data_IF_530029160672
#
_entry.id   IF_530029160672
#
_cell.length_a   1.000
_cell.length_b   1.000
_cell.length_c   1.000
_cell.angle_alpha   90.00
_cell.angle_beta   90.00
_cell.angle_gamma   90.00
#
_symmetry.space_group_name_H-M   'P 1'
#
loop_
_entity.id
_entity.type
_entity.pdbx_description
1 polymer ?
#
# COMPACT_ATOMS: atom_id res chain seq x y z
N UNK A 1 -12.88 -15.97 -4.56
CA UNK A 1 -11.39 -15.19 -4.44
C UNK A 1 -11.02 -13.93 -5.48
N UNK A 2 -11.62 -12.59 -5.59
CA UNK A 2 -11.26 -11.74 -6.75
C UNK A 2 -9.64 -11.95 -6.72
N UNK A 3 -9.50 -11.79 -8.33
CA UNK A 3 -8.07 -12.15 -9.27
C UNK A 3 -6.96 -11.09 -8.68
N UNK A 4 -6.66 -10.18 -8.00
CA UNK A 4 -5.99 -9.14 -7.35
C UNK A 4 -5.27 -9.99 -5.91
N UNK A 5 -6.16 -10.68 -5.46
CA UNK A 5 -6.34 -10.93 -4.46
C UNK A 5 -5.33 -12.46 -4.27
N UNK A 6 -5.78 -13.25 -5.09
CA UNK A 6 -5.58 -14.43 -5.96
C UNK A 6 -3.91 -14.13 -6.17
N UNK A 7 -3.43 -13.49 -7.03
CA UNK A 7 -2.23 -12.67 -6.87
C UNK A 7 -1.52 -12.66 -5.76
N UNK A 8 -1.95 -11.40 -5.00
CA UNK A 8 -1.58 -10.89 -3.69
C UNK A 8 -1.16 -12.36 -2.31
N UNK A 9 -2.11 -13.11 -2.96
CA UNK A 9 -1.70 -14.78 -2.13
C UNK A 9 -0.97 -15.88 -2.88
N UNK A 10 -0.56 -15.64 -3.73
CA UNK A 10 0.25 -16.39 -4.81
C UNK A 10 1.66 -15.57 -5.01
N UNK A 11 1.87 -14.49 -4.59
CA UNK A 11 3.62 -13.45 -4.27
C UNK A 11 3.70 -13.72 -3.14
N UNK A 12 2.77 -13.78 -1.87
CA UNK A 12 3.12 -14.00 -0.74
C UNK A 12 3.20 -15.11 -0.42
N UNK A 13 3.15 -16.53 -0.77
CA UNK A 13 3.70 -17.69 -0.66
C UNK A 13 4.85 -17.87 -1.42
N UNK A 14 4.80 -17.59 -2.69
CA UNK A 14 6.00 -18.08 -3.69
C UNK A 14 7.27 -17.51 -4.09
N UNK A 15 6.98 -16.10 -3.04
CA UNK A 15 8.15 -14.68 -3.71
C UNK A 15 8.11 -14.08 -1.88
N UNK A 16 8.49 -14.67 -1.34
CA UNK A 16 8.72 -14.04 0.34
C UNK A 16 9.30 -13.19 0.53
N UNK A 17 8.71 -11.87 0.81
CA UNK A 17 10.13 -10.37 0.94
C UNK A 17 9.98 -10.37 2.59
N UNK A 18 9.39 -10.75 3.22
CA UNK A 18 9.54 -10.08 4.70
C UNK A 18 8.82 -11.61 5.51
N UNK A 19 9.16 -11.47 6.31
CA UNK A 19 8.99 -12.45 7.36
C UNK A 19 7.43 -12.20 7.75
N UNK A 20 6.34 -13.23 8.07
CA UNK A 20 4.94 -13.70 7.50
C UNK A 20 4.34 -13.21 6.44
N UNK A 21 5.02 -12.83 5.23
CA UNK A 21 4.25 -12.88 3.63
C UNK A 21 3.57 -13.94 3.90
N UNK A 22 4.54 -15.48 3.58
CA UNK A 22 3.28 -16.52 3.29
C UNK A 22 2.15 -16.77 4.43
N UNK A 23 2.07 -16.66 5.56
CA UNK A 23 1.44 -16.69 6.41
C UNK A 23 0.18 -15.50 6.00
N UNK A 24 0.11 -14.28 5.36
CA UNK A 24 -0.70 -13.44 4.54
C UNK A 24 -1.54 -14.31 3.67
N UNK A 25 -1.09 -14.93 2.70
CA UNK A 25 -1.02 -16.04 1.83
C UNK A 25 -1.80 -16.87 2.11
N UNK A 26 -1.56 -17.78 3.42
CA UNK A 26 -2.44 -18.52 3.67
C UNK A 26 -3.40 -18.49 4.66
N UNK A 27 -3.52 -17.12 4.99
CA UNK A 27 -4.90 -16.68 6.04
C UNK A 27 -5.75 -16.15 4.76
N UNK A 28 -5.30 -15.51 3.57
CA UNK A 28 -6.19 -15.57 2.36
C UNK A 28 -7.03 -16.80 1.66
N UNK A 29 -5.69 -17.81 1.88
CA UNK A 29 -6.37 -18.96 1.12
C UNK A 29 -7.55 -19.44 2.36
N UNK A 30 -7.47 -19.33 3.47
CA UNK A 30 -8.33 -20.22 4.62
C UNK A 30 -9.65 -19.23 4.60
N UNK A 31 -9.08 -18.31 4.12
CA UNK A 31 -10.83 -17.10 4.38
C UNK A 31 -11.57 -17.33 3.24
N UNK A 32 -11.19 -17.48 1.85
CA UNK A 32 -11.45 -17.23 0.80
C UNK A 32 -12.26 -18.76 0.31
N UNK A 33 -11.70 -19.80 1.47
CA UNK A 33 -12.07 -21.23 0.80
C UNK A 33 -13.54 -21.49 2.06
N UNK A 34 -13.57 -20.73 2.99
CA UNK A 34 -14.55 -20.77 4.13
C UNK A 34 -15.64 -20.15 3.55
N UNK A 35 -15.43 -18.89 2.92
CA UNK A 35 -16.46 -18.20 2.28
C UNK A 35 -17.28 -18.64 1.17
N UNK A 36 -16.52 -19.35 0.38
CA UNK A 36 -17.11 -20.10 -0.77
C UNK A 36 -17.72 -21.22 -0.40
N UNK A 37 -17.56 -21.99 1.36
CA UNK A 37 -18.59 -23.02 1.70
C UNK A 37 -19.68 -22.57 2.34
N UNK A 38 -19.73 -20.71 2.44
CA UNK A 38 -21.16 -20.28 3.21
C UNK A 38 -20.45 -20.23 4.55
N UNK A 39 -19.48 -20.88 5.55
CA UNK A 39 -19.07 -20.91 6.86
C UNK A 39 -19.25 -19.40 7.47
N UNK A 40 -19.31 -18.37 7.15
CA UNK A 40 -20.02 -16.86 7.03
C UNK A 40 -21.44 -16.31 7.09
N UNK A 41 -22.37 -17.06 6.64
CA UNK A 41 -23.77 -16.18 6.57
C UNK A 41 -24.43 -15.86 7.52
N UNK A 42 -23.81 -16.49 8.65
CA UNK A 42 -24.17 -15.35 9.70
C UNK A 42 -23.87 -13.96 9.92
N UNK A 43 -22.46 -13.70 9.50
CA UNK A 43 -21.83 -12.86 9.65
C UNK A 43 -21.72 -11.72 8.09
N UNK A 44 -22.85 -11.85 7.43
CA UNK A 44 -22.67 -11.06 6.27
C UNK A 44 -22.22 -9.42 6.11
N UNK A 45 -22.50 -9.41 7.13
CA UNK A 45 -22.43 -7.55 6.98
C UNK A 45 -21.19 -7.29 7.76
N UNK A 46 -20.15 -8.35 8.62
CA UNK A 46 -19.01 -8.07 9.93
C UNK A 46 -17.78 -8.42 8.71
N UNK A 47 -17.09 -7.91 9.47
CA UNK A 47 -15.41 -8.10 8.75
C UNK A 47 -14.73 -9.43 9.86
N UNK A 48 -14.26 -10.24 9.24
CA UNK A 48 -13.16 -12.00 9.66
C UNK A 48 -11.82 -11.30 9.85
N UNK A 49 -11.28 -11.11 11.11
CA UNK A 49 -10.04 -11.43 11.30
C UNK A 49 -9.73 -12.96 11.36
N UNK A 50 -8.33 -12.98 10.22
CA UNK A 50 -7.92 -14.66 10.41
C UNK A 50 -6.70 -14.88 10.64
N UNK A 51 -5.78 -15.36 11.49
CA UNK A 51 -4.50 -15.44 11.60
C UNK A 51 -4.33 -17.15 12.24
N UNK A 52 -3.22 -18.04 11.66
CA UNK A 52 -3.15 -19.39 11.37
C UNK A 52 -4.05 -20.14 11.17
N UNK A 53 -4.47 -19.12 9.65
CA UNK A 53 -5.68 -20.17 8.97
C UNK A 53 -6.70 -20.64 9.91
N UNK A 54 -7.00 -19.73 10.78
CA UNK A 54 -8.17 -19.74 11.93
C UNK A 54 -8.89 -18.48 12.00
N UNK A 55 -10.14 -18.41 12.25
CA UNK A 55 -11.29 -16.84 12.37
C UNK A 55 -10.84 -16.54 13.82
N UNK A 56 -10.18 -15.12 14.29
CA UNK A 56 -10.03 -14.92 15.45
C UNK A 56 -11.02 -14.03 15.70
N UNK A 57 -11.60 -13.59 15.61
CA UNK A 57 -12.98 -12.58 15.47
C UNK A 57 -13.79 -12.16 14.54
N UNK A 58 -15.50 -11.81 14.44
CA UNK A 58 -15.72 -11.37 13.46
C UNK A 58 -16.39 -9.79 14.24
N UNK A 59 -16.36 -8.71 13.60
CA UNK A 59 -16.97 -7.56 13.93
C UNK A 59 -16.86 -6.10 12.78
N UNK A 60 -16.13 -5.26 13.58
CA UNK A 60 -16.11 -4.48 12.41
C UNK A 60 -15.26 -4.04 12.12
N UNK A 61 -14.86 -3.28 10.75
CA UNK A 61 -13.68 -3.15 9.90
C UNK A 61 -12.29 -2.00 11.09
N UNK A 62 -11.50 -2.67 11.23
CA UNK A 62 -10.24 -1.61 12.31
C UNK A 62 -10.20 -0.67 11.69
N UNK A 63 -9.87 0.53 12.44
CA UNK A 63 -8.97 1.66 12.02
C UNK A 63 -7.78 1.33 12.29
N UNK A 64 -7.00 2.32 11.59
CA UNK A 64 -5.73 2.13 11.44
C UNK A 64 -4.74 1.81 12.51
N UNK A 65 -5.13 2.34 13.95
CA UNK A 65 -4.10 2.10 14.95
C UNK A 65 -4.80 0.55 15.20
N UNK A 66 -5.54 0.26 15.63
CA UNK A 66 -6.16 -1.17 16.05
C UNK A 66 -5.44 -2.21 14.99
N UNK A 67 -5.44 -1.48 13.41
CA UNK A 67 -4.94 -2.98 12.70
C UNK A 67 -3.55 -3.05 12.98
N UNK A 68 -2.87 -1.92 13.14
CA UNK A 68 -1.44 -1.69 12.69
C UNK A 68 -1.13 -2.75 14.81
N UNK A 69 -1.72 -2.24 16.01
CA UNK A 69 -1.58 -2.80 17.03
C UNK A 69 -1.65 -4.59 17.09
N UNK A 70 -3.05 -5.02 16.37
CA UNK A 70 -3.18 -6.28 15.53
C UNK A 70 -1.56 -7.31 14.84
N UNK A 71 -1.38 -6.32 14.09
CA UNK A 71 -0.53 -6.63 13.34
C UNK A 71 1.05 -6.89 13.75
N UNK A 72 1.42 -5.98 14.97
CA UNK A 72 2.40 -6.17 16.07
C UNK A 72 2.22 -7.52 17.05
N UNK A 73 1.43 -7.79 17.35
CA UNK A 73 1.02 -9.11 17.74
C UNK A 73 0.56 -10.26 17.02
N UNK A 74 -0.13 -10.25 15.96
CA UNK A 74 -0.32 -10.96 15.32
C UNK A 74 0.04 -11.06 13.81
N UNK A 75 1.68 -10.68 13.76
CA UNK A 75 1.54 -10.77 12.48
C UNK A 75 1.41 -11.51 10.76
N UNK A 76 0.70 -10.92 9.99
CA UNK A 76 0.62 -11.62 8.93
C UNK A 76 -0.88 -12.17 8.91
N UNK A 77 -1.72 -11.73 9.92
CA UNK A 77 -2.81 -11.79 10.39
C UNK A 77 -3.63 -10.68 8.76
N UNK A 78 -5.07 -10.82 8.62
CA UNK A 78 -5.70 -10.47 7.56
C UNK A 78 -7.20 -9.67 7.63
N UNK A 79 -7.71 -9.13 7.46
CA UNK A 79 -9.03 -8.67 8.12
C UNK A 79 -9.76 -9.02 6.56
N UNK A 80 -10.74 -8.84 6.23
CA UNK A 80 -11.64 -8.78 5.36
C UNK A 80 -13.08 -8.88 5.60
N UNK A 81 -13.68 -8.05 4.66
CA UNK A 81 -15.83 -8.18 4.71
C UNK A 81 -15.78 -9.80 3.93
N UNK A 82 -17.07 -9.98 5.03
CA UNK A 82 -18.05 -11.29 4.13
C UNK A 82 -18.56 -10.38 3.01
N UNK A 83 -19.09 -9.63 3.07
CA UNK A 83 -19.81 -9.16 1.94
C UNK A 83 -18.74 -8.47 0.95
N UNK A 84 -18.73 -9.25 0.25
CA UNK A 84 -17.15 -8.70 -0.91
C UNK A 84 -17.49 -7.59 -1.73
N UNK A 85 -18.76 -6.80 -1.37
CA UNK A 85 -18.61 -5.33 -2.03
C UNK A 85 -17.69 -4.39 -1.34
N UNK A 86 -17.70 -4.56 0.26
CA UNK A 86 -16.97 -3.80 0.75
C UNK A 86 -15.58 -3.95 0.63
N UNK A 87 -14.61 -4.31 -0.08
CA UNK A 87 -13.82 -4.66 -0.13
C UNK A 87 -12.45 -3.34 -0.23
N UNK A 88 -11.46 -3.56 0.14
CA UNK A 88 -10.91 -1.89 0.05
C UNK A 88 -10.29 -1.91 -1.58
N UNK A 89 -11.00 -0.30 -2.21
CA UNK A 89 -10.23 0.24 -2.90
C UNK A 89 -9.79 2.08 -2.81
N UNK A 90 -9.17 1.86 -3.46
CA UNK A 90 -8.63 3.40 -3.23
C UNK A 90 -8.85 4.48 -4.28
N UNK A 91 -9.68 5.61 -3.72
CA UNK A 91 -10.17 6.40 -4.82
C UNK A 91 -9.72 7.04 -6.16
N UNK A 92 -9.68 7.58 -6.95
CA UNK A 92 -9.42 7.69 -8.38
C UNK A 92 -8.54 8.66 -8.19
N UNK A 93 -7.89 9.24 -8.65
CA UNK A 93 -6.85 10.35 -8.98
C UNK A 93 -7.69 11.57 -9.55
N UNK A 94 -8.33 12.36 -9.06
CA UNK A 94 -8.75 13.79 -9.86
C UNK A 94 -7.70 14.04 -10.67
N UNK A 95 -8.36 13.92 -12.30
CA UNK A 95 -7.76 14.92 -12.90
C UNK A 95 -7.45 16.08 -12.83
N UNK A 96 -6.77 16.73 -12.62
CA UNK A 96 -6.18 18.60 -12.42
C UNK A 96 -5.00 18.92 -13.61
N UNK A 97 -5.36 20.04 -13.69
CA UNK A 97 -4.31 20.58 -14.64
C UNK A 97 -3.30 21.09 -14.11
N UNK A 98 -2.61 20.27 -14.28
CA UNK A 98 -0.35 20.57 -13.85
C UNK A 98 -0.65 21.75 -14.36
N UNK A 99 -0.06 22.75 -13.13
CA UNK A 99 0.77 23.62 -13.54
C UNK A 99 2.20 23.16 -14.36
N UNK A 100 2.75 24.02 -15.11
CA UNK A 100 3.46 23.35 -15.81
C UNK A 100 4.80 23.90 -15.96
N UNK A 101 6.06 23.78 -15.68
CA UNK A 101 7.03 25.14 -16.41
C UNK A 101 7.25 25.62 -17.20
N UNK A 102 7.62 26.77 -17.31
CA UNK A 102 7.16 27.29 -18.53
C UNK A 102 7.60 27.09 -20.12
N UNK A 103 8.68 25.63 -20.24
CA UNK A 103 8.92 24.78 -20.96
C UNK A 103 8.38 23.53 -21.26
N UNK A 104 6.83 23.43 -20.23
CA UNK A 104 5.92 22.47 -20.72
C UNK A 104 6.09 21.25 -19.67
N UNK A 105 7.00 21.52 -18.72
CA UNK A 105 7.56 20.07 -18.19
C UNK A 105 6.97 19.56 -17.11
N UNK A 106 6.44 18.97 -15.93
CA UNK A 106 5.46 18.79 -14.65
C UNK A 106 6.55 18.87 -13.80
N UNK A 107 6.16 20.00 -12.63
CA UNK A 107 6.91 19.87 -11.50
C UNK A 107 7.51 18.87 -10.45
N UNK A 108 9.01 18.58 -10.68
CA UNK A 108 9.66 17.37 -10.15
C UNK A 108 10.15 17.72 -9.17
N UNK A 109 10.33 16.39 -8.21
CA UNK A 109 10.67 16.84 -7.17
C UNK A 109 11.81 15.73 -6.00
N UNK A 110 12.37 15.72 -5.39
CA UNK A 110 13.18 14.68 -4.76
C UNK A 110 11.57 14.88 -3.31
N UNK A 111 11.79 13.13 -3.14
CA UNK A 111 10.94 12.90 -1.96
C UNK A 111 12.00 11.53 -1.04
N UNK A 112 11.62 12.03 0.32
CA UNK A 112 12.54 11.38 1.38
C UNK A 112 11.38 10.96 2.50
N UNK A 113 11.51 9.87 3.00
CA UNK A 113 10.01 9.03 3.79
C UNK A 113 11.04 8.51 4.93
N UNK A 114 10.72 8.91 5.88
CA UNK A 114 11.10 7.77 7.16
C UNK A 114 9.85 7.53 8.08
N UNK A 115 10.04 6.68 8.83
CA UNK A 115 9.26 6.58 9.76
C UNK A 115 9.46 7.65 11.03
N UNK A 116 8.36 7.69 11.78
CA UNK A 116 8.25 8.82 13.18
C UNK A 116 9.38 7.95 14.08
N UNK A 117 10.06 8.57 14.92
CA UNK A 117 11.13 8.79 15.75
C UNK A 117 12.71 7.63 15.36
N UNK A 118 12.61 7.13 13.94
CA UNK A 118 13.63 6.46 13.54
C UNK A 118 14.48 7.56 12.39
N UNK A 119 15.71 7.12 12.53
CA UNK A 119 16.95 7.44 11.51
C UNK A 119 16.86 6.79 10.05
N UNK A 120 16.25 5.77 9.70
CA UNK A 120 16.46 5.16 8.15
C UNK A 120 15.65 6.11 7.55
N UNK A 121 16.32 6.59 6.49
CA UNK A 121 15.59 7.34 4.93
C UNK A 121 15.37 6.68 3.85
N UNK A 122 14.84 6.39 3.80
CA UNK A 122 14.49 6.15 2.23
C UNK A 122 14.35 7.42 1.43
N UNK A 123 15.16 7.76 0.37
CA UNK A 123 15.24 8.16 -0.71
C UNK A 123 15.04 8.13 -1.81
N UNK A 124 14.22 9.10 -2.99
CA UNK A 124 13.91 9.14 -4.40
C UNK A 124 14.39 10.65 -5.12
N UNK A 125 14.88 10.21 -6.09
CA UNK A 125 15.89 11.55 -7.09
C UNK A 125 14.48 11.45 -7.93
N UNK A 126 14.59 13.00 -8.55
CA UNK A 126 13.45 13.35 -9.37
C UNK A 126 12.98 12.21 -10.47
N UNK A 127 13.62 11.50 -11.11
CA UNK A 127 13.81 10.33 -11.63
C UNK A 127 14.76 9.18 -10.91
N UNK A 128 13.55 8.59 -10.50
CA UNK A 128 14.05 7.46 -9.90
C UNK A 128 14.54 5.97 -10.77
N UNK A 129 15.51 5.13 -10.53
CA UNK A 129 15.51 3.75 -11.27
C UNK A 129 15.10 3.05 -10.35
N UNK A 130 14.28 1.74 -10.20
CA UNK A 130 14.33 1.25 -9.24
C UNK A 130 14.83 -0.38 -9.51
N UNK A 131 16.16 0.02 -9.92
CA UNK A 131 17.13 -1.73 -10.01
C UNK A 131 16.77 -2.79 -9.22
N UNK A 132 16.39 -2.54 -8.55
CA UNK A 132 15.96 -4.26 -7.20
C UNK A 132 14.56 -4.77 -7.38
N UNK A 133 13.57 -3.83 -8.02
CA UNK A 133 12.25 -4.15 -8.19
C UNK A 133 11.93 -4.12 -9.63
N UNK A 134 12.53 -4.67 -10.79
CA UNK A 134 12.34 -4.49 -12.06
C UNK A 134 12.69 -3.80 -12.66
N UNK A 135 13.89 -3.13 -12.56
CA UNK A 135 14.56 -1.67 -13.16
C UNK A 135 13.31 -0.53 -13.49
N UNK A 136 12.67 -0.22 -13.11
CA UNK A 136 11.36 0.74 -13.38
C UNK A 136 11.80 2.09 -13.12
N UNK A 137 12.07 3.06 -13.98
CA UNK A 137 11.90 4.56 -13.55
C UNK A 137 10.63 5.10 -13.19
N UNK A 138 10.38 5.59 -11.98
CA UNK A 138 9.54 6.40 -11.46
C UNK A 138 9.94 7.76 -11.80
N UNK A 139 8.92 8.88 -12.06
CA UNK A 139 9.21 10.49 -11.97
C UNK A 139 8.38 10.44 -10.60
N UNK A 140 9.01 11.07 -9.86
CA UNK A 140 8.21 12.44 -8.82
C UNK A 140 7.97 13.83 -8.95
N UNK A 141 6.38 13.43 -9.04
CA UNK A 141 5.69 14.98 -9.46
C UNK A 141 4.78 15.29 -8.41
N UNK A 142 4.88 16.58 -8.38
CA UNK A 142 3.59 17.27 -7.68
C UNK A 142 2.31 17.16 -7.78
N UNK A 143 1.44 16.22 -7.68
CA UNK A 143 0.29 16.33 -8.10
C UNK A 143 -1.19 16.53 -7.04
N UNK A 144 -1.90 17.59 -7.26
CA UNK A 144 -2.82 18.05 -6.48
C UNK A 144 -4.12 17.61 -7.06
N UNK A 145 -4.03 16.56 -7.90
CA UNK A 145 -5.44 15.61 -8.09
C UNK A 145 -5.14 14.55 -7.37
N UNK A 146 -4.04 13.74 -6.78
CA UNK A 146 -4.14 12.65 -6.10
C UNK A 146 -4.33 12.57 -4.99
N UNK A 147 -5.29 11.42 -4.28
CA UNK A 147 -6.07 11.81 -3.35
C UNK A 147 -4.88 11.40 -2.29
N UNK A 148 -4.01 11.08 -2.22
CA UNK A 148 -2.85 10.79 -1.26
C UNK A 148 -1.50 10.64 -2.09
N UNK A 149 -0.61 10.36 -1.17
CA UNK A 149 0.63 10.51 -2.00
C UNK A 149 1.23 8.86 -2.41
N UNK A 150 1.39 8.59 -3.36
CA UNK A 150 1.57 7.29 -3.94
C UNK A 150 3.05 6.98 -4.39
N UNK A 151 4.14 6.00 -3.75
CA UNK A 151 5.37 6.22 -3.80
C UNK A 151 5.67 4.16 -5.03
N UNK A 152 6.77 4.17 -4.75
CA UNK A 152 7.14 2.87 -5.43
C UNK A 152 6.83 2.18 -4.35
N UNK A 153 7.17 0.55 -4.88
CA UNK A 153 7.34 -0.39 -3.37
C UNK A 153 8.98 -0.43 -2.89
N UNK A 154 9.42 0.24 -3.65
CA UNK A 154 11.25 0.47 -2.90
C UNK A 154 11.05 1.43 -1.51
N UNK A 155 10.07 2.17 -1.02
CA UNK A 155 9.96 2.94 -0.03
C UNK A 155 9.67 1.75 0.98
N UNK A 156 8.85 1.27 1.02
CA UNK A 156 8.39 -0.19 1.97
C UNK A 156 9.23 -1.22 2.26
N UNK A 157 10.52 -1.38 1.34
CA UNK A 157 11.44 -2.29 1.14
C UNK A 157 12.56 -2.28 1.98
N UNK A 158 12.55 -0.17 1.79
CA UNK A 158 13.99 0.34 2.36
C UNK A 158 13.31 0.54 3.86
N UNK A 159 12.54 0.69 3.89
CA UNK A 159 11.81 1.19 6.05
C UNK A 159 11.09 -0.57 6.64
N UNK A 160 11.85 -1.27 5.92
CA UNK A 160 11.56 -3.07 6.56
C UNK A 160 9.98 -2.72 6.57
N UNK A 161 9.96 -4.13 5.72
CA UNK A 161 8.10 -4.32 5.69
C UNK A 161 7.86 -5.29 6.70
N UNK A 162 6.50 -5.44 6.72
CA UNK A 162 5.90 -5.57 8.06
C UNK A 162 4.95 -4.72 8.52
N UNK A 163 6.09 -4.24 9.35
CA UNK A 163 5.67 -3.37 10.34
C UNK A 163 4.97 -1.52 9.99
N UNK A 164 3.41 -0.93 10.01
CA UNK A 164 3.08 -0.47 10.02
C UNK A 164 2.37 -0.06 8.66
N UNK A 165 2.44 -1.14 7.70
CA UNK A 165 1.54 -1.68 5.93
C UNK A 165 0.69 -2.84 6.76
N UNK A 166 -0.47 -2.44 5.89
CA UNK A 166 -1.85 -3.38 5.74
C UNK A 166 -1.06 -4.52 4.92
N UNK A 167 -1.78 -5.99 5.79
CA UNK A 167 -1.76 -6.78 5.31
C UNK A 167 -2.18 -7.19 3.49
N UNK A 168 -3.59 -6.63 3.78
CA UNK A 168 -4.32 -6.24 2.62
C UNK A 168 -4.78 -5.12 1.59
N UNK A 169 -3.96 -5.92 0.28
CA UNK A 169 -3.72 -4.96 -0.88
C UNK A 169 -5.39 -4.81 -0.97
N UNK A 170 -5.18 -2.75 -1.38
CA UNK A 170 -6.66 -2.38 -2.27
C UNK A 170 -6.36 -2.59 -3.53
N UNK A 171 -7.39 -2.37 -4.26
CA UNK A 171 -7.37 -1.60 -5.74
C UNK A 171 -7.43 -0.43 -6.28
N UNK A 172 -6.48 -0.02 -6.96
CA UNK A 172 -6.63 1.32 -7.59
C UNK A 172 -7.86 1.65 -8.74
N UNK A 173 -8.63 3.08 -7.96
CA UNK A 173 -10.02 2.81 -9.39
C UNK A 173 -8.69 4.78 -9.95
N UNK A 174 -9.12 4.71 -11.27
CA UNK A 174 -8.47 5.75 -12.53
C UNK A 174 -7.12 5.37 -12.39
N UNK A 175 -6.26 6.42 -12.17
CA UNK A 175 -4.88 6.70 -13.05
C UNK A 175 -4.30 5.15 -12.05
N UNK A 176 -3.66 4.18 -13.10
CA UNK A 176 -2.93 2.78 -12.51
C UNK A 176 -4.48 1.94 -11.99
N UNK A 177 -5.50 2.33 -12.49
CA UNK A 177 -6.68 0.61 -12.69
C UNK A 177 -6.24 -0.84 -12.83
N UNK A 178 -6.34 -1.33 -12.08
CA UNK A 178 -5.93 -3.15 -12.06
C UNK A 178 -4.59 -3.29 -11.23
N UNK A 179 -3.84 -1.56 -11.26
CA UNK A 179 -2.53 -2.09 -10.07
C UNK A 179 -3.17 -2.29 -8.63
N UNK A 180 -2.50 -3.23 -7.99
CA UNK A 180 -2.47 -3.64 -6.51
C UNK A 180 -1.51 -2.26 -5.60
N UNK A 181 -2.04 -2.01 -4.60
CA UNK A 181 -1.96 -0.78 -3.68
C UNK A 181 -1.94 -1.54 -2.41
N UNK A 182 -0.82 -1.04 -1.81
CA UNK A 182 -0.29 -1.77 0.03
C UNK A 182 -0.76 -0.29 0.88
N UNK A 183 -1.53 -0.01 1.38
CA UNK A 183 -2.05 1.33 2.01
C UNK A 183 -0.72 1.00 3.59
N UNK A 184 -0.46 2.33 3.64
CA UNK A 184 -0.05 2.34 5.36
C UNK A 184 -1.26 2.34 6.46
N UNK A 185 -0.94 1.37 7.42
CA UNK A 185 -1.90 1.79 8.72
C UNK A 185 -0.68 2.69 9.83
N UNK A 186 -0.17 2.87 9.46
CA UNK A 186 1.00 3.94 10.51
C UNK A 186 1.20 5.39 9.59
N UNK A 187 1.34 6.69 10.22
CA UNK A 187 2.02 7.96 10.07
C UNK A 187 3.09 7.55 9.65
N UNK A 188 3.90 8.16 8.91
CA UNK A 188 5.02 8.27 8.50
C UNK A 188 5.67 9.58 8.04
N UNK A 189 6.95 9.80 7.82
CA UNK A 189 7.65 11.35 7.94
C UNK A 189 7.47 11.48 6.13
N UNK A 190 7.34 12.59 5.73
CA UNK A 190 7.87 12.80 4.11
C UNK A 190 8.89 14.21 4.43
N UNK A 191 9.54 14.42 3.44
CA UNK A 191 9.87 15.89 3.17
C UNK A 191 10.26 15.71 1.61
N UNK A 192 9.78 16.71 1.28
CA UNK A 192 10.22 17.08 -0.46
C UNK A 192 11.46 18.13 -0.43
N UNK A 193 11.69 17.88 -1.65
CA UNK A 193 13.53 18.26 -2.13
C UNK A 193 13.77 18.90 -3.21
N UNK A 194 14.70 19.87 -3.21
CA UNK A 194 14.88 20.57 -4.74
C UNK A 194 16.85 20.21 -4.37
N UNK A 195 17.22 20.39 -5.17
CA UNK A 195 19.12 20.55 -5.18
C UNK A 195 19.39 20.97 -4.27
N UNK A 196 18.99 22.03 -3.48
CA UNK A 196 19.67 22.79 -2.29
C UNK A 196 18.95 22.69 -0.82
N UNK A 197 17.72 22.16 -1.08
CA UNK A 197 16.79 22.48 0.16
C UNK A 197 15.87 21.00 0.25
N UNK A 198 16.01 20.61 1.49
CA UNK A 198 14.55 20.23 1.96
C UNK A 198 13.33 20.61 2.72
N UNK A 199 12.52 20.70 2.54
CA UNK A 199 11.14 21.21 3.21
C UNK A 199 11.17 20.65 4.67
N UNK A 200 10.50 20.82 5.41
CA UNK A 200 10.44 20.38 6.63
C UNK A 200 9.79 18.75 6.66
N UNK A 201 9.79 18.31 7.64
CA UNK A 201 9.17 16.84 7.81
C UNK A 201 7.65 17.01 7.88
N UNK A 202 6.93 16.47 7.19
CA UNK A 202 5.61 16.59 7.17
C UNK A 202 4.69 14.99 7.85
N UNK A 203 3.59 15.04 8.82
CA UNK A 203 3.19 13.16 8.71
C UNK A 203 2.20 13.51 8.32
N UNK A 204 2.22 11.79 7.05
CA UNK A 204 0.98 11.68 6.17
C UNK A 204 1.01 10.10 6.31
N UNK A 205 -0.16 9.52 6.03
CA UNK A 205 -0.31 8.20 5.16
C UNK A 205 0.00 8.13 3.98
N UNK A 206 0.68 6.99 3.49
CA UNK A 206 1.09 6.78 1.95
C UNK A 206 0.77 5.60 1.70
N UNK A 207 0.38 5.42 0.50
CA UNK A 207 0.11 4.49 -0.30
C UNK A 207 1.43 4.11 -1.22
N UNK A 208 1.93 2.39 -1.08
CA UNK A 208 3.11 2.20 -2.15
C UNK A 208 2.37 1.11 -3.27
N UNK A 209 2.81 1.03 -4.51
CA UNK A 209 2.54 0.69 -5.55
C UNK A 209 2.96 -1.03 -4.96
N UNK A 210 2.10 -1.64 -5.84
CA UNK A 210 2.81 -2.92 -5.75
C UNK A 210 4.64 -3.35 -5.87
N UNK A 211 4.79 -4.38 -5.80
CA UNK A 211 6.10 -4.82 -5.92
C UNK A 211 6.71 -5.10 -7.99
N UNK A 212 5.59 -5.49 -8.34
CA UNK A 212 5.98 -5.53 -9.74
C UNK A 212 4.55 -4.75 -10.63
N UNK A 213 4.46 -3.87 -10.94
CA UNK A 213 3.01 -2.66 -11.37
C UNK A 213 3.12 -3.68 -12.90
N UNK A 214 2.26 -2.95 -13.52
CA UNK A 214 2.17 -4.06 -14.94
C UNK A 214 3.06 -2.82 -15.97
N UNK A 215 2.61 -1.34 -15.85
CA UNK A 215 3.46 -0.15 -16.74
C UNK A 215 4.17 0.42 -15.72
N UNK A 216 5.04 1.26 -16.57
CA UNK A 216 6.21 1.92 -15.62
C UNK A 216 5.06 2.99 -15.24
N UNK A 217 5.42 3.45 -13.34
CA UNK A 217 4.76 4.32 -13.00
C UNK A 217 5.20 6.06 -13.01
N UNK A 218 3.90 6.64 -12.41
CA UNK A 218 4.15 7.83 -12.12
C UNK A 218 3.97 8.24 -10.67
N UNK A 219 5.17 8.33 -9.77
CA UNK A 219 4.96 9.45 -8.36
C UNK A 219 3.98 10.28 -8.59
N UNK A 220 2.93 10.08 -7.46
CA UNK A 220 2.30 11.27 -7.03
C UNK A 220 2.39 11.73 -5.93
N UNK A 221 2.94 13.17 -5.78
CA UNK A 221 2.56 13.74 -4.31
C UNK A 221 1.69 14.45 -4.12
N UNK A 222 0.86 14.27 -2.99
CA UNK A 222 -0.37 15.28 -2.54
C UNK A 222 -0.05 16.03 -1.40
N UNK A 223 -0.22 17.07 -1.28
CA UNK A 223 0.10 17.77 0.60
C UNK A 223 -1.33 18.52 0.72
#
# INVERSE_FOLDING_TARGET
MPEYLRQSAFENIADVDFEFDDEVGFNLIFFYKALDKGEFAEHENEWVTVHKQRVIEYGQRYDDEKLDETLEIMPGAIQLPVNQKYLPRNPPAKMVIVQRTGNGDDYKVRVRVKRPNENLIAQLEYDFYDIQNNGKMYSCVIDTGAPQTILPYYIKKTLGGGKGWSTIVAKAEGYGSSTKQICACRMFEISIGDNNNWSKWVQAKIIVWEKKPQRSGTMCSYW
#
